data_IF_784755144573
#
_entry.id   IF_784755144573
#
_cell.length_a   1.000
_cell.length_b   1.000
_cell.length_c   1.000
_cell.angle_alpha   90.00
_cell.angle_beta   90.00
_cell.angle_gamma   90.00
#
_symmetry.space_group_name_H-M   'P 1'
#
loop_
_entity.id
_entity.type
_entity.pdbx_description
1 polymer ?
#
# COMPACT_ATOMS: atom_id res chain seq x y z
N UNK A 1 12.56 10.73 5.68
CA UNK A 1 14.42 10.30 5.33
C UNK A 1 14.01 8.61 4.70
N UNK A 2 14.52 8.61 3.25
CA UNK A 2 14.29 7.33 3.18
C UNK A 2 15.64 6.68 3.47
N UNK A 3 15.65 5.25 3.71
CA UNK A 3 16.28 4.07 4.01
C UNK A 3 16.62 3.35 2.79
N UNK A 4 18.00 2.66 2.12
CA UNK A 4 18.37 1.80 1.06
C UNK A 4 18.25 0.97 1.95
N UNK A 5 18.00 -0.84 1.97
CA UNK A 5 17.77 -1.72 3.22
C UNK A 5 18.76 -2.65 2.29
N UNK A 6 18.00 -3.07 0.81
CA UNK A 6 18.19 -3.89 -0.29
C UNK A 6 18.02 -3.39 -1.78
N UNK A 7 19.09 -3.23 -2.32
CA UNK A 7 19.16 -2.18 -3.47
C UNK A 7 19.93 -3.07 -4.96
N UNK A 8 18.93 -3.65 -5.55
CA UNK A 8 19.29 -4.26 -6.61
C UNK A 8 20.29 -2.63 -7.35
N UNK A 9 21.54 -2.81 -8.43
CA UNK A 9 21.77 -2.14 -9.65
C UNK A 9 20.62 -1.75 -10.29
N UNK A 10 19.71 -0.82 -10.30
CA UNK A 10 18.62 -0.72 -11.76
C UNK A 10 19.35 -0.69 -13.16
N UNK A 11 20.70 -0.27 -12.92
CA UNK A 11 21.16 -0.06 -14.37
C UNK A 11 21.81 -1.30 -15.00
N UNK A 12 21.62 -2.15 -13.90
CA UNK A 12 21.67 -4.08 -14.66
C UNK A 12 20.28 -4.37 -16.15
N UNK A 13 19.18 -3.78 -15.21
CA UNK A 13 18.05 -3.68 -16.34
C UNK A 13 17.77 -2.70 -17.36
N UNK A 14 18.87 -2.23 -17.40
CA UNK A 14 18.70 -0.59 -18.57
C UNK A 14 17.91 -0.64 -19.86
N UNK A 15 18.16 -2.17 -20.30
CA UNK A 15 18.36 -2.45 -21.37
C UNK A 15 17.48 -3.30 -21.92
N UNK A 16 16.57 -4.01 -20.87
CA UNK A 16 15.48 -4.78 -20.82
C UNK A 16 13.82 -4.35 -20.54
N UNK A 17 13.03 -4.57 -20.88
CA UNK A 17 11.62 -4.94 -20.04
C UNK A 17 11.75 -5.07 -18.77
N UNK A 18 10.96 -4.07 -17.68
CA UNK A 18 10.59 -4.73 -16.32
C UNK A 18 9.42 -4.76 -16.41
N UNK A 19 8.61 -5.62 -15.14
CA UNK A 19 7.53 -5.00 -14.60
C UNK A 19 7.90 -4.62 -12.84
N UNK A 20 7.62 -3.45 -12.32
CA UNK A 20 7.92 -3.40 -11.00
C UNK A 20 6.51 -3.68 -10.40
N UNK A 21 6.66 -4.19 -9.30
CA UNK A 21 5.39 -4.74 -8.27
C UNK A 21 5.94 -4.40 -6.67
N UNK A 22 4.88 -3.45 -6.31
CA UNK A 22 5.26 -3.04 -5.15
C UNK A 22 3.79 -3.04 -3.99
N UNK A 23 4.10 -3.13 -2.88
CA UNK A 23 2.98 -3.10 -1.57
C UNK A 23 2.31 -1.61 -1.71
N UNK A 24 1.40 -1.76 -1.18
CA UNK A 24 0.66 -0.18 -1.29
C UNK A 24 0.29 -0.11 -0.16
N UNK A 25 1.38 0.45 0.42
CA UNK A 25 1.22 1.38 1.75
C UNK A 25 0.43 2.65 1.87
N UNK A 26 0.38 3.45 0.94
CA UNK A 26 0.18 4.86 1.12
C UNK A 26 0.28 5.45 -0.28
N UNK A 27 -0.45 6.88 -0.63
CA UNK A 27 -0.65 7.55 -1.49
C UNK A 27 0.38 8.17 -1.93
N UNK A 28 1.27 7.76 -1.19
CA UNK A 28 3.00 8.21 -1.72
C UNK A 28 3.80 7.21 -2.21
N UNK A 29 3.24 6.18 -2.38
CA UNK A 29 4.02 4.93 -2.83
C UNK A 29 4.88 5.04 -3.91
N UNK A 30 4.13 5.94 -5.06
CA UNK A 30 4.76 6.40 -6.27
C UNK A 30 5.87 6.73 -6.36
N UNK A 31 6.37 7.97 -4.69
CA UNK A 31 7.30 8.77 -4.62
C UNK A 31 8.51 8.18 -4.44
N UNK A 32 8.16 6.87 -3.62
CA UNK A 32 8.92 5.87 -3.12
C UNK A 32 9.40 4.80 -4.23
N UNK A 33 8.52 4.26 -4.57
CA UNK A 33 9.36 3.37 -6.21
C UNK A 33 9.84 4.60 -7.13
N UNK A 34 9.88 5.58 -7.17
CA UNK A 34 10.58 6.20 -7.80
C UNK A 34 11.97 6.80 -7.29
N UNK A 35 11.67 6.52 -6.34
CA UNK A 35 13.13 7.06 -5.82
C UNK A 35 14.01 5.51 -5.76
N UNK A 36 13.17 4.29 -5.46
CA UNK A 36 13.84 2.92 -5.32
C UNK A 36 14.61 2.93 -7.03
N UNK A 37 13.70 3.69 -7.76
CA UNK A 37 13.94 2.93 -9.57
C UNK A 37 14.77 4.43 -10.16
N UNK A 38 15.51 5.02 -9.22
CA UNK A 38 16.01 6.40 -9.62
C UNK A 38 16.90 6.05 -10.82
N UNK A 39 16.12 6.73 -12.05
CA UNK A 39 17.68 7.10 -13.57
C UNK A 39 16.46 6.06 -14.26
N UNK A 40 15.25 5.49 -14.30
CA UNK A 40 15.08 4.96 -14.91
C UNK A 40 13.32 5.35 -15.44
N UNK A 41 12.55 5.72 -16.07
CA UNK A 41 11.18 6.05 -16.50
C UNK A 41 10.20 4.89 -16.13
N UNK A 42 9.43 5.45 -15.38
CA UNK A 42 8.20 4.13 -14.89
C UNK A 42 7.19 4.49 -15.65
N UNK A 43 6.45 3.74 -16.23
CA UNK A 43 4.66 4.02 -16.34
C UNK A 43 4.00 3.62 -15.27
N UNK A 44 3.30 4.07 -14.20
CA UNK A 44 2.37 3.25 -13.58
C UNK A 44 1.14 3.15 -14.09
N UNK A 45 0.40 1.81 -13.24
CA UNK A 45 -1.13 1.77 -13.81
C UNK A 45 -1.71 1.99 -12.41
N UNK A 46 -2.74 3.35 -12.76
CA UNK A 46 -3.56 4.00 -11.48
C UNK A 46 -5.13 3.65 -12.15
N UNK A 47 -6.18 3.05 -11.12
CA UNK A 47 -7.28 3.27 -11.20
C UNK A 47 -8.22 4.78 -11.75
N UNK A 48 -9.10 4.24 -12.95
CA UNK A 48 -9.32 5.29 -13.92
C UNK A 48 -10.27 6.30 -13.59
N UNK A 49 -10.83 5.97 -12.32
CA UNK A 49 -11.65 6.99 -11.26
C UNK A 49 -10.59 8.32 -10.74
N UNK A 50 -9.06 7.80 -10.84
CA UNK A 50 -7.88 9.25 -10.61
C UNK A 50 -7.74 9.97 -11.51
N UNK A 51 -8.01 9.63 -13.09
CA UNK A 51 -8.07 10.16 -13.88
C UNK A 51 -8.86 11.57 -14.47
N UNK A 52 -10.16 11.43 -13.28
CA UNK A 52 -11.02 12.37 -13.14
C UNK A 52 -11.25 13.51 -12.46
N UNK A 53 -9.98 13.44 -11.56
CA UNK A 53 -9.59 13.93 -10.32
C UNK A 53 -8.56 15.41 -11.26
N UNK A 54 -9.22 16.98 -11.07
CA UNK A 54 -8.58 17.94 -12.39
C UNK A 54 -7.36 17.64 -12.15
N UNK A 55 -6.56 18.20 -10.47
CA UNK A 55 -5.35 18.27 -10.91
C UNK A 55 -4.01 17.11 -11.03
N UNK A 56 -5.11 15.98 -10.96
CA UNK A 56 -4.00 14.50 -11.18
C UNK A 56 -4.15 14.37 -13.25
N UNK A 57 -5.37 14.28 -13.85
CA UNK A 57 -5.43 14.77 -15.31
C UNK A 57 -4.32 14.87 -15.84
N UNK A 58 -3.69 16.13 -16.07
CA UNK A 58 -2.50 16.50 -17.02
C UNK A 58 -1.22 15.96 -16.63
N UNK A 59 -1.23 15.17 -15.30
CA UNK A 59 0.14 14.79 -14.33
C UNK A 59 -0.02 13.36 -15.11
N UNK A 60 -0.91 12.65 -14.94
CA UNK A 60 -1.04 11.36 -15.52
C UNK A 60 -0.98 11.02 -16.71
N UNK A 61 -1.05 12.04 -17.42
CA UNK A 61 -1.05 12.26 -19.18
C UNK A 61 0.10 12.34 -19.54
N UNK A 62 1.05 13.31 -18.82
CA UNK A 62 2.12 13.77 -19.13
C UNK A 62 3.31 12.43 -18.58
N UNK A 63 2.82 12.05 -17.76
CA UNK A 63 3.29 10.65 -16.98
C UNK A 63 3.32 9.33 -17.67
N UNK A 64 2.40 9.12 -18.67
CA UNK A 64 1.65 8.46 -19.46
C UNK A 64 1.18 7.55 -18.15
N UNK A 65 0.45 7.50 -17.66
CA UNK A 65 -0.02 6.76 -16.49
C UNK A 65 -0.58 5.39 -17.09
N UNK A 66 -1.13 4.61 -16.87
CA UNK A 66 -2.02 3.27 -18.18
C UNK A 66 -3.26 3.27 -16.96
N UNK A 67 -4.77 4.25 -17.24
CA UNK A 67 -5.84 3.61 -16.49
C UNK A 67 -6.30 2.19 -16.52
N UNK A 68 -6.67 1.89 -15.71
CA UNK A 68 -7.21 0.34 -15.09
C UNK A 68 -8.60 1.26 -14.96
N UNK A 69 -9.36 -0.42 -15.01
CA UNK A 69 -11.19 0.00 -14.24
C UNK A 69 -10.81 -0.81 -13.24
N UNK A 70 -11.74 -0.80 -12.30
CA UNK A 70 -11.44 -1.48 -10.59
C UNK A 70 -12.37 -2.72 -11.04
N UNK A 71 -12.37 -3.38 -10.80
CA UNK A 71 -13.47 -4.98 -10.31
C UNK A 71 -13.43 -5.73 -11.11
N UNK A 72 -13.67 -5.38 -12.52
CA UNK A 72 -13.60 -6.23 -13.80
C UNK A 72 -12.27 -6.12 -14.41
N UNK A 73 -12.13 -6.97 -15.64
CA UNK A 73 -11.62 -7.36 -16.30
C UNK A 73 -11.08 -6.65 -17.29
N UNK A 74 -9.61 -5.88 -17.62
CA UNK A 74 -9.62 -5.03 -17.95
C UNK A 74 -8.54 -5.17 -19.19
N UNK A 75 -8.96 -5.49 -20.02
CA UNK A 75 -8.01 -5.91 -21.46
C UNK A 75 -7.24 -4.34 -22.47
N UNK A 76 -7.88 -3.32 -22.30
CA UNK A 76 -6.88 -1.92 -22.38
C UNK A 76 -6.05 -1.72 -21.56
N UNK A 77 -6.18 -1.95 -20.06
CA UNK A 77 -4.95 -1.98 -18.96
C UNK A 77 -3.88 -3.09 -20.08
N UNK A 78 -3.74 -4.32 -20.03
CA UNK A 78 -3.14 -5.47 -20.57
C UNK A 78 -2.64 -4.67 -22.11
N UNK A 79 -3.48 -4.26 -22.88
CA UNK A 79 -2.74 -3.72 -23.96
C UNK A 79 -2.20 -2.71 -24.11
N UNK A 80 -2.30 -1.63 -22.98
CA UNK A 80 -1.60 -0.53 -22.37
C UNK A 80 -0.29 -0.96 -21.94
N UNK A 81 0.23 -2.21 -20.90
CA UNK A 81 1.21 -2.45 -20.53
C UNK A 81 2.02 -3.21 -21.59
N UNK A 82 1.38 -4.23 -22.51
CA UNK A 82 2.20 -4.48 -23.52
C UNK A 82 2.94 -3.40 -24.50
N UNK A 83 2.12 -2.35 -24.81
CA UNK A 83 2.88 -1.14 -25.52
C UNK A 83 3.72 -1.04 -24.63
N UNK A 84 4.16 -0.36 -23.70
CA UNK A 84 5.18 0.27 -22.89
C UNK A 84 6.22 -1.04 -22.99
N UNK A 85 6.14 -2.66 -22.82
CA UNK A 85 6.76 -3.57 -22.39
C UNK A 85 7.30 -4.20 -23.71
N UNK A 86 7.37 -3.44 -25.24
CA UNK A 86 7.46 -4.27 -26.63
C UNK A 86 8.47 -2.93 -26.57
N UNK A 87 8.55 -1.56 -26.04
CA UNK A 87 9.92 -1.12 -26.15
C UNK A 87 10.82 -1.49 -25.95
N UNK A 88 11.86 -2.13 -27.13
CA UNK A 88 12.79 -2.66 -27.24
C UNK A 88 14.06 -2.47 -25.67
N UNK A 89 14.03 -1.08 -25.38
CA UNK A 89 15.26 -1.20 -23.94
C UNK A 89 14.91 -0.30 -22.65
N UNK A 90 13.97 0.05 -23.14
CA UNK A 90 13.51 0.89 -21.46
C UNK A 90 12.17 0.72 -20.97
N UNK A 91 11.28 -0.36 -21.64
CA UNK A 91 9.91 -0.52 -20.87
C UNK A 91 9.57 -0.49 -19.37
N UNK A 92 9.14 -0.11 -18.83
CA UNK A 92 8.85 -0.32 -17.11
C UNK A 92 7.70 0.10 -17.29
N UNK A 93 6.65 -0.70 -16.32
CA UNK A 93 5.51 -0.99 -16.00
C UNK A 93 5.50 -0.71 -14.18
N UNK A 94 4.73 0.04 -13.52
CA UNK A 94 4.64 -0.47 -12.02
C UNK A 94 3.09 -0.73 -11.93
N UNK A 95 3.32 -1.52 -10.88
CA UNK A 95 1.98 -2.01 -10.43
C UNK A 95 1.75 -2.25 -9.23
N UNK A 96 0.47 -1.78 -8.85
CA UNK A 96 0.24 -2.22 -6.87
C UNK A 96 -0.74 -3.67 -7.30
N UNK A 97 -0.07 -4.56 -7.03
CA UNK A 97 -1.13 -5.77 -7.42
C UNK A 97 -2.42 -6.49 -6.59
N UNK A 98 -2.24 -5.46 -5.33
CA UNK A 98 -3.57 -5.25 -4.30
C UNK A 98 -4.73 -4.10 -4.84
N UNK A 99 -4.18 -3.69 -5.45
CA UNK A 99 -5.28 -2.46 -5.85
C UNK A 99 -6.50 -1.13 -5.01
N UNK A 100 -5.69 -1.44 -4.14
CA UNK A 100 -6.02 -0.47 -3.31
C UNK A 100 -4.60 -0.30 -1.91
N UNK A 101 -4.57 1.13 -1.34
CA UNK A 101 -3.33 1.27 -0.22
C UNK A 101 -4.22 0.85 0.84
N UNK A 102 -3.15 0.07 1.85
CA UNK A 102 -4.08 -0.29 3.07
C UNK A 102 -4.29 0.41 3.83
N UNK A 103 -5.68 0.17 4.53
CA UNK A 103 -6.32 0.92 5.49
C UNK A 103 -5.82 0.75 6.83
N UNK A 104 -5.01 -0.58 7.26
CA UNK A 104 -5.14 -1.02 8.54
C UNK A 104 -3.29 -0.78 8.86
N UNK A 105 -2.78 -0.50 7.80
CA UNK A 105 -1.23 -1.17 7.95
C UNK A 105 -0.49 -2.16 7.81
N UNK A 106 -1.20 -3.38 7.47
CA UNK A 106 -0.94 -4.19 7.14
C UNK A 106 -1.66 -4.52 5.10
N UNK A 107 -0.46 -4.62 4.93
CA UNK A 107 -0.90 -5.61 3.40
C UNK A 107 -1.90 -6.84 2.66
N UNK A 108 -2.93 -6.10 2.11
CA UNK A 108 -3.91 -7.11 1.51
C UNK A 108 -3.40 -7.76 0.48
N UNK A 109 -3.65 -9.14 0.30
CA UNK A 109 -3.49 -10.27 -0.88
C UNK A 109 -3.92 -9.80 -2.14
N UNK A 110 -2.74 -9.84 -2.91
CA UNK A 110 -3.23 -9.53 -4.33
C UNK A 110 -3.75 -9.92 -5.24
N UNK A 111 -4.39 -8.98 -5.82
CA UNK A 111 -6.10 -9.22 -6.90
C UNK A 111 -5.63 -10.67 -8.11
N UNK A 112 -6.37 -11.73 -7.72
CA UNK A 112 -7.01 -12.65 -8.20
C UNK A 112 -6.56 -12.28 -9.64
N UNK A 113 -5.18 -13.44 -10.59
CA UNK A 113 -4.92 -13.13 -11.49
C UNK A 113 -3.70 -12.62 -11.84
N UNK A 114 -3.30 -11.66 -11.11
CA UNK A 114 -1.97 -11.13 -10.61
C UNK A 114 -0.76 -12.00 -11.18
N UNK A 115 -0.55 -13.06 -10.77
CA UNK A 115 0.31 -14.45 -11.01
C UNK A 115 -0.17 -14.64 -12.77
N UNK A 116 -1.05 -14.89 -12.95
CA UNK A 116 -1.41 -15.05 -14.37
C UNK A 116 -0.71 -14.24 -15.50
N UNK A 117 -1.41 -12.84 -14.95
CA UNK A 117 -0.80 -11.36 -15.85
C UNK A 117 1.09 -11.48 -15.52
N UNK A 118 1.97 -11.78 -14.92
CA UNK A 118 3.09 -11.69 -14.77
C UNK A 118 3.51 -12.98 -15.76
N UNK A 119 3.24 -14.23 -15.38
CA UNK A 119 3.24 -15.29 -16.69
C UNK A 119 3.15 -14.97 -17.96
N UNK A 120 2.45 -14.17 -18.15
CA UNK A 120 2.12 -13.89 -19.43
C UNK A 120 2.64 -12.54 -20.43
N UNK A 121 3.01 -11.63 -19.00
CA UNK A 121 4.12 -11.07 -19.73
C UNK A 121 5.33 -11.41 -20.01
N UNK A 122 6.09 -12.27 -19.02
CA UNK A 122 7.20 -13.28 -19.33
C UNK A 122 8.57 -12.56 -18.88
N UNK A 123 8.16 -10.75 -18.62
CA UNK A 123 9.52 -10.40 -18.42
C UNK A 123 10.17 -10.11 -16.85
N UNK A 124 11.61 -9.98 -16.98
CA UNK A 124 12.16 -9.65 -15.32
C UNK A 124 10.84 -9.04 -14.62
N UNK A 125 10.61 -9.64 -13.18
CA UNK A 125 9.77 -8.75 -12.36
C UNK A 125 10.77 -8.39 -11.26
N UNK A 126 10.43 -6.74 -11.18
CA UNK A 126 11.12 -6.23 -9.76
C UNK A 126 10.38 -6.19 -8.49
N UNK A 127 10.88 -5.99 -7.25
CA UNK A 127 10.20 -6.14 -6.26
C UNK A 127 10.26 -4.89 -5.35
N UNK A 128 9.42 -3.92 -5.33
CA UNK A 128 9.78 -2.44 -4.33
C UNK A 128 9.18 -2.75 -2.99
N UNK A 129 10.09 -2.98 -1.94
CA UNK A 129 8.81 -3.01 -0.87
C UNK A 129 8.81 -2.05 0.15
N UNK A 130 8.43 -1.46 0.54
CA UNK A 130 7.81 -0.11 1.45
C UNK A 130 7.46 -0.62 3.17
N UNK A 131 8.12 0.11 3.77
CA UNK A 131 7.98 -0.07 5.07
C UNK A 131 7.43 1.66 5.71
N UNK A 132 6.89 1.94 6.42
CA UNK A 132 6.61 2.63 7.10
C UNK A 132 5.76 4.21 6.54
N UNK A 133 5.43 3.34 5.37
CA UNK A 133 4.71 4.10 4.23
C UNK A 133 3.57 4.21 4.58
N UNK A 134 2.21 3.55 5.80
CA UNK A 134 1.31 3.64 6.06
C UNK A 134 1.52 4.69 7.10
N UNK A 135 2.55 4.62 7.91
CA UNK A 135 2.72 5.86 9.42
C UNK A 135 2.80 7.24 9.06
N UNK A 136 3.47 7.71 7.44
CA UNK A 136 3.72 8.84 6.73
C UNK A 136 2.35 9.34 6.37
N UNK A 137 1.45 8.58 5.71
CA UNK A 137 0.28 8.75 4.56
C UNK A 137 -0.97 8.07 4.75
N UNK A 138 -1.65 8.03 6.19
CA UNK A 138 -2.66 7.17 6.72
C UNK A 138 -3.90 7.08 5.93
N UNK A 139 -4.83 6.20 5.62
CA UNK A 139 -5.52 6.26 4.69
C UNK A 139 -7.09 7.16 5.07
N UNK A 140 -7.47 7.13 6.17
CA UNK A 140 -7.88 8.25 7.04
C UNK A 140 -7.24 9.63 7.36
N UNK A 141 -6.28 9.93 6.54
CA UNK A 141 -5.60 11.59 7.29
C UNK A 141 -5.27 12.12 5.50
N UNK A 142 -5.43 13.26 5.22
CA UNK A 142 -5.94 13.55 3.97
C UNK A 142 -3.75 14.03 4.03
N UNK A 143 -3.61 14.89 5.03
CA UNK A 143 -2.05 15.29 5.86
C UNK A 143 -1.11 13.69 5.99
N UNK A 144 -0.08 14.49 5.27
CA UNK A 144 1.07 13.49 5.66
C UNK A 144 1.96 13.80 6.68
N UNK A 145 2.57 12.67 7.26
CA UNK A 145 3.52 12.95 8.35
C UNK A 145 4.75 12.81 8.21
N UNK A 146 5.52 13.30 8.52
CA UNK A 146 7.28 13.15 8.96
C UNK A 146 8.03 12.19 9.37
N UNK A 147 7.98 11.52 8.55
CA UNK A 147 8.86 9.73 9.80
C UNK A 147 9.86 8.97 8.53
N UNK A 148 10.62 8.11 9.33
CA UNK A 148 11.23 7.24 8.39
C UNK A 148 10.40 6.23 7.62
N UNK A 149 11.19 6.24 6.07
CA UNK A 149 10.33 4.97 5.37
C UNK A 149 11.44 4.30 4.91
N UNK A 150 11.78 3.08 5.28
CA UNK A 150 12.71 2.13 4.70
C UNK A 150 12.20 1.83 2.92
N UNK A 151 13.02 1.51 1.91
CA UNK A 151 12.84 0.69 0.97
C UNK A 151 13.27 -0.39 0.34
N UNK A 152 12.92 -1.32 -0.14
CA UNK A 152 13.98 -2.47 -0.42
C UNK A 152 13.36 -2.30 -2.28
N UNK A 153 14.69 -3.05 -3.03
CA UNK A 153 14.74 -3.20 -4.21
C UNK A 153 15.64 -4.63 -4.17
N UNK A 154 15.08 -5.66 -5.07
CA UNK A 154 15.15 -6.93 -5.52
C UNK A 154 14.81 -7.61 -7.10
N UNK A 155 15.11 -8.29 -7.68
CA UNK A 155 15.00 -9.51 -8.57
C UNK A 155 13.87 -10.13 -7.77
N UNK A 156 12.38 -10.32 -8.24
CA UNK A 156 11.22 -11.31 -7.84
C UNK A 156 11.11 -12.60 -8.61
N UNK A 157 11.35 -11.97 -9.74
CA UNK A 157 11.16 -13.27 -10.65
C UNK A 157 11.73 -12.86 -12.01
N UNK A 158 13.05 -13.95 -12.60
CA UNK A 158 13.37 -14.06 -13.97
C UNK A 158 12.07 -14.33 -15.37
N UNK A 159 12.64 -13.92 -16.24
CA UNK A 159 11.64 -14.31 -17.21
C UNK A 159 11.68 -16.23 -17.46
N UNK A 160 12.81 -17.00 -17.30
CA UNK A 160 13.08 -18.25 -16.81
C UNK A 160 12.05 -19.02 -15.69
N UNK A 161 11.97 -18.33 -14.96
CA UNK A 161 10.86 -18.77 -13.80
C UNK A 161 9.43 -18.35 -13.83
N UNK A 162 9.26 -17.41 -14.52
CA UNK A 162 8.05 -17.66 -14.73
C UNK A 162 7.14 -18.46 -16.15
N UNK A 163 8.02 -18.68 -16.85
CA UNK A 163 8.03 -19.77 -18.15
C UNK A 163 8.05 -20.86 -16.87
N UNK A 164 8.93 -21.32 -16.02
CA UNK A 164 8.69 -22.98 -15.34
C UNK A 164 7.49 -22.78 -14.09
N UNK A 165 6.81 -21.45 -13.68
CA UNK A 165 6.40 -21.77 -12.29
C UNK A 165 4.66 -22.08 -13.15
N UNK A 166 3.83 -22.43 -12.36
CA UNK A 166 2.21 -22.31 -12.34
C UNK A 166 1.80 -20.59 -12.63
N UNK A 167 0.97 -20.67 -12.77
CA UNK A 167 -0.02 -19.09 -12.30
C UNK A 167 -0.13 -19.36 -10.86
N UNK A 168 -0.53 -20.30 -10.17
CA UNK A 168 -0.70 -20.46 -8.62
C UNK A 168 0.53 -20.03 -7.89
N UNK A 169 1.59 -20.79 -8.05
CA UNK A 169 3.12 -20.38 -7.77
C UNK A 169 3.62 -19.04 -7.53
N UNK A 170 3.39 -18.70 -9.10
CA UNK A 170 3.48 -16.84 -8.85
C UNK A 170 2.85 -15.85 -8.31
N UNK A 171 1.65 -16.41 -8.37
CA UNK A 171 0.45 -15.65 -7.49
C UNK A 171 1.01 -16.23 -5.96
N UNK A 172 1.31 -16.84 -5.32
CA UNK A 172 1.65 -16.81 -3.73
C UNK A 172 3.10 -16.27 -3.84
N UNK A 173 3.90 -16.86 -4.48
CA UNK A 173 5.10 -16.16 -4.04
C UNK A 173 5.00 -14.84 -4.21
N UNK A 174 4.23 -14.17 -5.22
CA UNK A 174 3.82 -12.41 -5.26
C UNK A 174 3.35 -11.99 -3.86
N UNK A 175 2.02 -12.53 -3.55
CA UNK A 175 1.84 -12.20 -2.11
C UNK A 175 2.53 -12.41 -1.15
N UNK A 176 3.23 -13.20 -0.72
CA UNK A 176 4.51 -13.12 0.19
C UNK A 176 5.18 -12.41 0.18
N UNK A 177 6.11 -12.21 -0.80
CA UNK A 177 6.72 -11.12 -1.35
C UNK A 177 6.41 -9.93 -0.56
N UNK A 178 5.17 -9.47 -1.29
CA UNK A 178 4.73 -8.21 -0.71
C UNK A 178 3.88 -7.66 -0.01
N UNK A 179 4.02 -9.25 0.82
CA UNK A 179 3.07 -8.70 2.72
C UNK A 179 4.19 -8.05 3.35
N UNK A 180 3.96 -6.99 4.14
CA UNK A 180 3.67 -6.23 5.53
C UNK A 180 2.88 -6.14 6.29
N UNK A 181 3.61 -5.65 7.42
CA UNK A 181 2.57 -4.97 8.35
C UNK A 181 3.33 -4.35 8.96
N UNK A 182 3.34 -2.78 8.67
CA UNK A 182 3.85 -1.60 9.72
C UNK A 182 3.67 -1.45 10.75
N UNK A 183 2.97 -1.93 12.11
CA UNK A 183 3.22 -2.01 13.08
C UNK A 183 3.66 -3.15 13.80
N UNK A 184 4.42 -4.11 13.38
CA UNK A 184 5.05 -5.23 13.15
C UNK A 184 6.44 -4.74 13.19
N UNK A 185 6.69 -4.13 11.81
CA UNK A 185 7.67 -3.67 11.56
C UNK A 185 7.96 -2.74 12.74
N UNK A 186 7.48 -1.60 12.43
CA UNK A 186 7.79 -0.74 13.84
C UNK A 186 8.19 -1.12 14.79
N UNK A 187 7.76 -2.03 15.45
CA UNK A 187 7.88 -2.63 17.33
C UNK A 187 9.31 -2.79 17.28
N UNK A 188 10.11 -2.93 16.67
CA UNK A 188 11.46 -3.10 16.84
C UNK A 188 12.37 -2.11 15.87
N UNK A 189 12.06 -0.96 15.36
CA UNK A 189 12.50 -0.18 15.22
C UNK A 189 11.91 1.41 16.13
N UNK A 190 11.08 1.36 16.14
CA UNK A 190 10.41 2.30 16.95
C UNK A 190 10.57 3.99 16.75
N UNK A 191 10.21 3.98 15.47
CA UNK A 191 10.15 5.48 14.61
C UNK A 191 9.45 5.98 14.69
N UNK A 192 9.63 6.85 14.99
CA UNK A 192 8.22 8.44 15.22
C UNK A 192 7.82 9.01 13.73
N UNK A 193 6.59 9.68 14.16
CA UNK A 193 6.22 9.83 12.80
C UNK A 193 5.77 11.55 13.13
N UNK A 194 6.10 12.53 12.75
CA UNK A 194 5.78 13.77 13.26
C UNK A 194 4.75 14.41 12.58
N UNK A 195 4.08 14.91 13.13
CA UNK A 195 2.34 15.66 12.89
C UNK A 195 2.39 17.13 14.02
N UNK A 196 1.40 18.21 13.57
CA UNK A 196 1.15 19.30 14.40
C UNK A 196 -0.39 19.51 14.66
N UNK A 197 -1.24 18.28 14.27
CA UNK A 197 -2.40 18.64 14.00
C UNK A 197 -3.26 17.22 14.55
N UNK A 198 -2.00 15.97 15.13
CA UNK A 198 -2.69 14.71 15.88
C UNK A 198 -2.71 14.25 14.90
N UNK A 199 -2.84 12.62 15.75
CA UNK A 199 -2.62 11.55 15.23
C UNK A 199 -4.14 10.73 15.12
N UNK A 200 -5.36 11.32 15.33
CA UNK A 200 -6.72 10.53 15.57
C UNK A 200 -7.39 11.13 14.66
N UNK A 201 -7.47 12.89 14.02
CA UNK A 201 -8.34 13.18 13.40
C UNK A 201 -8.75 12.55 12.26
N UNK A 202 -10.04 12.29 12.11
CA UNK A 202 -10.71 11.42 11.16
C UNK A 202 -10.38 9.89 11.15
N UNK A 203 -10.21 9.43 12.34
CA UNK A 203 -9.74 8.09 12.86
C UNK A 203 -11.00 7.11 12.56
N UNK A 204 -12.16 7.89 13.07
CA UNK A 204 -13.27 7.18 13.33
C UNK A 204 -14.04 6.59 11.68
N UNK A 205 -13.26 7.43 10.68
CA UNK A 205 -13.82 6.86 9.39
C UNK A 205 -13.45 5.58 9.11
N UNK A 206 -12.31 4.82 9.98
CA UNK A 206 -11.53 3.87 10.27
C UNK A 206 -12.45 2.60 11.08
N UNK A 207 -12.12 3.30 12.50
CA UNK A 207 -12.95 2.77 13.67
C UNK A 207 -13.86 2.91 14.38
N UNK A 208 -14.95 2.88 13.21
CA UNK A 208 -16.33 3.09 13.30
C UNK A 208 -17.24 2.24 14.52
N UNK A 209 -16.76 0.76 14.79
CA UNK A 209 -17.30 0.27 15.84
C UNK A 209 -16.59 0.35 17.36
N UNK A 210 -17.29 0.55 18.39
CA UNK A 210 -16.40 0.76 19.92
C UNK A 210 -16.37 -0.35 20.18
N UNK A 211 -15.18 -1.04 20.91
CA UNK A 211 -14.87 -2.34 21.11
C UNK A 211 -15.36 -2.74 22.72
N UNK A 212 -15.62 -1.75 22.96
CA UNK A 212 -16.57 -2.00 24.47
C UNK A 212 -18.11 -1.99 24.39
N UNK A 213 -18.59 -1.30 24.09
CA UNK A 213 -19.87 -1.32 23.55
C UNK A 213 -20.41 -1.72 22.45
N UNK A 214 -19.71 -1.98 21.14
CA UNK A 214 -20.09 -2.36 20.20
C UNK A 214 -20.89 -1.47 19.51
N UNK A 215 -21.10 -0.43 19.64
CA UNK A 215 -21.71 0.99 19.28
C UNK A 215 -21.15 1.52 17.81
N UNK A 216 -21.98 1.22 16.60
CA UNK A 216 -21.30 2.15 15.34
C UNK A 216 -21.59 3.22 15.39
N UNK A 217 -20.75 3.91 14.65
CA UNK A 217 -20.78 5.41 14.11
C UNK A 217 -20.90 5.99 15.15
N UNK A 218 -20.45 5.71 16.55
CA UNK A 218 -20.41 6.65 17.76
C UNK A 218 -18.92 6.37 18.41
N UNK A 219 -17.70 6.61 16.93
CA UNK A 219 -16.21 6.66 17.28
C UNK A 219 -16.03 8.30 16.91
N UNK A 220 -15.33 9.38 17.67
CA UNK A 220 -14.69 10.63 17.00
C UNK A 220 -13.49 10.78 17.38
N UNK A 221 -12.66 10.80 16.81
CA UNK A 221 -11.11 11.42 16.43
C UNK A 221 -11.07 12.87 16.53
N UNK A 222 -10.82 12.93 17.37
CA UNK A 222 -9.81 14.66 17.09
C UNK A 222 -8.78 14.87 18.53
N UNK A 223 -7.79 15.70 17.37
CA UNK A 223 -6.31 15.69 17.87
C UNK A 223 -5.52 14.49 18.02
N UNK A 224 -5.43 13.89 18.83
CA UNK A 224 -4.48 12.63 19.58
C UNK A 224 -5.58 11.49 20.39
N UNK A 225 -6.66 12.10 20.12
CA UNK A 225 -7.80 11.52 21.01
C UNK A 225 -8.55 10.44 20.13
N UNK A 226 -9.11 9.15 20.61
CA UNK A 226 -10.32 8.13 19.54
C UNK A 226 -11.25 8.32 21.06
N UNK A 227 -12.32 8.60 21.02
CA UNK A 227 -13.18 8.23 22.14
C UNK A 227 -14.84 7.89 21.53
N UNK A 228 -15.69 7.04 22.19
CA UNK A 228 -17.18 6.41 22.10
C UNK A 228 -17.51 7.50 22.55
N UNK A 229 -18.62 8.34 21.63
CA UNK A 229 -19.25 8.79 22.42
C UNK A 229 -20.63 8.95 23.38
N UNK A 230 -21.22 7.38 23.04
CA UNK A 230 -22.16 6.46 23.67
C UNK A 230 -21.58 6.03 25.28
N UNK A 231 -20.36 5.40 25.42
CA UNK A 231 -19.47 5.11 26.66
C UNK A 231 -18.39 5.37 26.92
N UNK A 232 -17.93 6.27 26.23
CA UNK A 232 -16.42 6.92 26.95
C UNK A 232 -15.55 6.17 26.95
N UNK A 233 -15.59 5.07 26.37
CA UNK A 233 -14.20 3.84 25.83
C UNK A 233 -13.17 4.79 25.17
N UNK A 234 -12.07 4.63 24.80
CA UNK A 234 -11.55 5.91 23.88
C UNK A 234 -9.68 5.93 24.66
N UNK A 235 -8.66 6.29 23.94
CA UNK A 235 -7.43 6.48 24.36
C UNK A 235 -6.86 7.42 23.07
N UNK A 236 -5.40 7.45 23.47
CA UNK A 236 -4.30 8.24 22.81
C UNK A 236 -3.87 7.69 21.73
N UNK A 237 -3.68 8.16 20.66
CA UNK A 237 -2.57 7.97 19.70
C UNK A 237 -0.89 8.65 20.17
N UNK A 238 -0.29 7.65 19.48
CA UNK A 238 1.22 8.84 20.07
C UNK A 238 1.82 8.81 18.57
N UNK A 239 2.95 9.36 18.61
CA UNK A 239 3.64 9.22 17.50
C UNK A 239 4.52 8.56 16.65
N UNK A 240 4.18 7.60 17.49
CA UNK A 240 4.73 5.87 16.85
C UNK A 240 3.34 4.93 16.46
N UNK A 241 2.27 5.77 16.87
CA UNK A 241 1.31 4.94 16.47
C UNK A 241 0.54 3.86 17.49
N UNK A 242 1.38 4.19 18.94
CA UNK A 242 0.94 3.29 19.94
C UNK A 242 -0.42 3.82 20.46
N UNK A 243 -1.54 2.59 21.04
CA UNK A 243 -2.87 3.07 21.39
C UNK A 243 -2.90 2.81 22.58
N UNK A 244 -3.03 4.16 23.47
CA UNK A 244 -2.81 3.94 24.91
C UNK A 244 -4.44 4.51 25.43
N UNK A 245 -5.30 3.41 25.83
CA UNK A 245 -6.37 3.55 26.89
C UNK A 245 -6.19 4.42 27.61
N UNK A 246 -7.80 5.07 27.79
CA UNK A 246 -8.14 6.08 29.04
C UNK A 246 -7.97 4.69 30.09
N UNK A 247 -8.27 5.19 31.14
CA UNK A 247 -8.37 4.95 32.59
C UNK A 247 -9.52 4.08 32.71
N UNK A 248 -9.93 2.79 32.58
CA UNK A 248 -11.38 1.91 32.13
C UNK A 248 -11.33 1.50 31.08
N UNK A 249 -10.76 2.07 30.20
CA UNK A 249 -10.96 1.95 28.60
C UNK A 249 -10.59 0.49 28.25
N UNK A 250 -11.45 -0.07 27.27
CA UNK A 250 -11.00 -1.37 26.58
C UNK A 250 -10.75 -1.10 25.40
N UNK A 251 -9.20 -1.17 24.44
CA UNK A 251 -8.83 -0.97 23.45
C UNK A 251 -8.03 -2.27 22.81
N UNK A 252 -7.81 -2.95 21.71
CA UNK A 252 -6.88 -3.89 21.06
C UNK A 252 -5.92 -2.72 20.94
N UNK A 253 -4.37 -4.02 21.05
CA UNK A 253 -3.76 -3.74 20.74
C UNK A 253 -3.02 -2.37 19.95
N UNK A 254 -3.33 -2.54 18.84
CA UNK A 254 -3.28 -1.38 17.73
C UNK A 254 -4.33 -1.35 16.87
N UNK A 255 -4.18 -0.13 15.73
CA UNK A 255 -5.11 0.09 14.98
C UNK A 255 -5.69 -0.95 13.57
N UNK A 256 -4.28 -1.81 13.70
CA UNK A 256 -4.44 -3.11 12.69
C UNK A 256 -5.44 -4.20 13.12
N UNK A 257 -4.95 -4.34 14.67
CA UNK A 257 -5.81 -5.32 15.32
C UNK A 257 -7.46 -5.30 15.34
N UNK A 258 -7.62 -3.60 15.45
CA UNK A 258 -9.02 -3.30 16.13
C UNK A 258 -9.87 -3.09 14.39
N UNK A 259 -9.00 -2.54 13.14
CA UNK A 259 -9.65 -2.61 11.89
C UNK A 259 -9.75 -4.22 11.53
N UNK A 260 -8.94 -5.47 11.69
CA UNK A 260 -9.48 -6.75 11.67
C UNK A 260 -10.71 -7.57 12.66
N UNK A 261 -10.54 -6.84 13.73
CA UNK A 261 -11.10 -7.30 14.36
C UNK A 261 -13.30 -6.61 13.98
N UNK A 262 -13.12 -5.64 13.34
CA UNK A 262 -14.07 -5.03 12.81
C UNK A 262 -14.67 -5.68 11.74
N UNK A 263 -13.57 -6.63 11.09
CA UNK A 263 -13.89 -6.95 9.32
C UNK A 263 -14.11 -7.97 9.48
N UNK A 264 -13.72 -9.43 10.83
CA UNK A 264 -14.07 -9.93 11.43
C UNK A 264 -15.70 -10.46 11.96
N UNK A 265 -16.03 -9.14 12.81
CA UNK A 265 -17.35 -8.86 12.93
C UNK A 265 -18.48 -8.53 12.06
N UNK A 266 -17.83 -8.25 11.13
CA UNK A 266 -18.98 -8.06 9.58
C UNK A 266 -19.05 -9.70 8.85
N UNK A 267 -17.73 -10.30 8.98
CA UNK A 267 -17.78 -11.56 7.95
C UNK A 267 -19.08 -12.64 8.38
N UNK A 268 -19.49 -12.17 10.05
CA UNK A 268 -20.58 -12.96 10.61
C UNK A 268 -21.83 -12.67 10.59
N UNK A 269 -21.98 -11.82 10.30
CA UNK A 269 -23.06 -11.40 9.44
C UNK A 269 -23.68 -11.01 8.50
N UNK A 270 -22.82 -11.50 7.33
CA UNK A 270 -22.97 -11.67 6.12
C UNK A 270 -22.96 -13.50 6.08
#
# INVERSE_FOLDING_TARGET
HFEKKVWEDVKKYANQPVIVVANHASRMDYAFVNYAMKGRKINFVAAENEFHRSHLKTVFRIAHVIPKKNFVPDLTTIKGMAKILKREKNGCVCIFPCGMSTASGAQQPSANGSGKMLKHFGVTVLRVLIHGGYFVSPKFDVKERYGKVEVELDELFTPQQLRNMSEQEIQLQLDKALFTDDYEWNKTRQHSYKCNWGYANNLEQLMYKCPKCGAEMQMKGEGCEIKCLKCGNGGTLDSRYNLVPFEGSVLPENLRVWFDDQRRAVRKEV
#
